data_IF_336644001024
#
_entry.id   IF_336644001024
#
_cell.length_a   1.000
_cell.length_b   1.000
_cell.length_c   1.000
_cell.angle_alpha   90.00
_cell.angle_beta   90.00
_cell.angle_gamma   90.00
#
_symmetry.space_group_name_H-M   'P 1'
#
loop_
_entity.id
_entity.type
_entity.pdbx_description
1 polymer ?
#
# COMPACT_ATOMS: atom_id res chain seq x y z
N UNK A 1 7.71 -77.64 33.74
CA UNK A 1 8.17 -77.26 32.77
C UNK A 1 7.50 -76.04 31.96
N UNK A 2 7.42 -75.03 32.52
CA UNK A 2 6.26 -73.79 31.89
C UNK A 2 7.02 -72.97 30.86
N UNK A 3 6.71 -72.52 29.70
CA UNK A 3 7.15 -71.61 28.50
C UNK A 3 5.80 -70.94 28.51
N UNK A 4 6.35 -69.44 29.11
CA UNK A 4 4.95 -68.06 28.65
C UNK A 4 5.52 -67.78 27.63
N UNK A 5 4.97 -67.62 26.87
CA UNK A 5 4.57 -66.47 25.67
C UNK A 5 4.54 -65.60 25.54
N UNK A 6 5.72 -64.45 25.09
CA UNK A 6 5.36 -63.26 24.93
C UNK A 6 4.88 -62.51 23.75
N UNK A 7 3.45 -62.40 23.42
CA UNK A 7 2.90 -61.85 22.06
C UNK A 7 3.30 -60.33 21.96
N UNK A 8 4.32 -59.95 21.30
CA UNK A 8 4.69 -58.37 21.12
C UNK A 8 3.46 -57.73 20.77
N UNK A 9 3.22 -56.86 20.97
CA UNK A 9 2.25 -56.02 20.25
C UNK A 9 3.04 -54.89 19.60
N UNK A 10 2.68 -55.06 17.72
CA UNK A 10 3.16 -54.15 17.37
C UNK A 10 2.24 -52.72 17.14
N UNK A 11 2.55 -52.04 17.45
CA UNK A 11 2.13 -50.35 17.55
C UNK A 11 2.05 -50.18 16.29
N UNK A 12 1.21 -50.01 15.51
CA UNK A 12 1.24 -49.44 13.71
C UNK A 12 1.07 -48.01 14.47
N UNK A 13 2.44 -47.18 14.38
CA UNK A 13 2.28 -45.51 13.80
C UNK A 13 1.91 -45.14 13.08
N UNK A 14 0.24 -44.66 13.05
CA UNK A 14 -0.23 -44.04 11.99
C UNK A 14 -0.01 -43.05 11.39
N UNK A 15 1.74 -42.16 10.92
CA UNK A 15 1.92 -41.44 10.38
C UNK A 15 0.93 -40.48 9.52
N UNK A 16 0.03 -39.70 9.79
CA UNK A 16 -1.01 -38.67 9.00
C UNK A 16 -0.14 -37.75 8.75
N UNK A 17 0.43 -38.12 7.38
CA UNK A 17 1.39 -36.95 6.98
C UNK A 17 -0.11 -36.37 6.28
N UNK A 18 -0.03 -35.09 6.90
CA UNK A 18 -1.18 -34.31 6.72
C UNK A 18 -0.49 -33.58 5.25
N UNK A 19 -1.46 -33.88 4.34
CA UNK A 19 -1.35 -33.02 3.26
C UNK A 19 -1.91 -31.86 3.40
N UNK A 20 -0.45 -30.96 3.37
CA UNK A 20 -1.11 -29.07 3.57
C UNK A 20 -1.85 -28.67 2.73
N UNK A 21 -2.73 -27.70 2.51
CA UNK A 21 -3.45 -27.42 1.86
C UNK A 21 -3.06 -27.49 0.48
N UNK A 22 -4.17 -27.97 -0.63
CA UNK A 22 -3.31 -27.68 -1.95
C UNK A 22 -3.27 -26.29 -2.50
N UNK A 23 -2.90 -25.88 -3.57
CA UNK A 23 -2.75 -24.60 -4.16
C UNK A 23 -4.08 -24.13 -4.87
N UNK A 24 -5.27 -24.78 -4.98
CA UNK A 24 -6.45 -24.26 -5.30
C UNK A 24 -7.14 -24.32 -3.83
N UNK A 25 -7.06 -24.74 -2.45
CA UNK A 25 -7.15 -24.44 -1.41
C UNK A 25 -6.74 -22.95 -0.87
N UNK A 26 -5.51 -23.03 -1.17
CA UNK A 26 -5.01 -21.75 -0.78
C UNK A 26 -5.35 -20.46 -1.47
N UNK A 27 -5.34 -20.72 -2.15
CA UNK A 27 -6.13 -19.66 -3.17
C UNK A 27 -7.89 -19.27 -3.57
N UNK A 28 -8.65 -20.53 -2.72
CA UNK A 28 -9.82 -20.15 -2.38
C UNK A 28 -9.93 -19.59 -1.07
N UNK A 29 -9.35 -19.96 -0.18
CA UNK A 29 -8.84 -18.98 1.11
C UNK A 29 -8.95 -17.69 0.77
N UNK A 30 -7.69 -17.61 0.07
CA UNK A 30 -7.37 -15.99 -0.20
C UNK A 30 -8.33 -15.44 -0.99
N UNK A 31 -9.24 -15.63 -1.99
CA UNK A 31 -10.12 -15.42 -2.35
C UNK A 31 -11.86 -15.29 -2.64
N UNK A 32 -11.92 -16.10 -0.75
CA UNK A 32 -13.10 -16.42 -0.18
C UNK A 32 -14.37 -15.35 -0.52
N UNK A 33 -14.35 -14.14 -0.25
CA UNK A 33 -14.98 -12.94 -0.57
C UNK A 33 -15.45 -12.82 -2.06
N UNK A 34 -16.79 -12.91 -2.30
CA UNK A 34 -17.28 -13.17 -3.68
C UNK A 34 -17.38 -11.57 -4.46
N UNK A 35 -16.09 -11.38 -4.68
CA UNK A 35 -15.44 -10.31 -5.41
C UNK A 35 -16.05 -10.15 -7.01
N UNK A 36 -16.94 -10.98 -7.19
CA UNK A 36 -18.23 -11.10 -8.54
C UNK A 36 -18.85 -9.97 -8.15
N UNK A 37 -18.92 -9.61 -6.99
CA UNK A 37 -20.34 -8.50 -6.40
C UNK A 37 -19.96 -7.33 -5.95
N UNK A 38 -20.58 -6.31 -5.95
CA UNK A 38 -20.46 -5.26 -5.17
C UNK A 38 -20.48 -5.46 -3.63
N UNK A 39 -19.46 -5.42 -2.76
CA UNK A 39 -19.32 -5.30 -1.49
C UNK A 39 -18.68 -4.03 -0.89
N UNK A 40 -18.91 -4.10 0.62
CA UNK A 40 -17.96 -3.36 1.24
C UNK A 40 -16.78 -3.72 1.50
N UNK A 41 -15.85 -2.19 1.59
CA UNK A 41 -14.59 -2.43 1.58
C UNK A 41 -14.22 -1.73 2.90
N UNK A 42 -14.01 -2.49 3.96
CA UNK A 42 -13.28 -1.52 5.40
C UNK A 42 -12.13 -1.51 4.96
N UNK A 43 -11.70 0.08 4.79
CA UNK A 43 -10.08 0.89 4.97
C UNK A 43 -10.08 1.42 6.30
N UNK A 44 -8.99 0.55 7.12
CA UNK A 44 -8.51 1.49 7.79
C UNK A 44 -7.32 2.56 7.72
N UNK A 45 -7.76 3.29 8.23
CA UNK A 45 -6.50 4.77 8.49
C UNK A 45 -5.79 4.99 9.39
N UNK A 46 -4.47 5.35 9.36
CA UNK A 46 -3.82 6.55 10.50
C UNK A 46 -3.67 7.50 9.92
N UNK A 47 -3.81 8.98 10.24
CA UNK A 47 -4.00 9.68 9.78
C UNK A 47 -2.86 10.74 10.73
N UNK A 48 -2.01 11.69 10.02
CA UNK A 48 -1.16 13.07 10.38
C UNK A 48 -2.28 14.07 9.97
N UNK A 49 -3.34 14.22 9.26
CA UNK A 49 -4.20 15.25 8.82
C UNK A 49 -4.88 15.94 10.12
N UNK A 50 -4.70 16.84 10.45
CA UNK A 50 -5.79 18.00 11.04
C UNK A 50 -7.44 17.68 10.51
N UNK A 51 -8.08 17.94 11.81
CA UNK A 51 -9.39 17.65 11.65
C UNK A 51 -10.15 18.91 11.58
N UNK A 52 -11.35 19.11 11.05
CA UNK A 52 -12.11 20.11 11.21
C UNK A 52 -13.52 20.41 12.20
N UNK A 53 -13.43 20.47 14.06
CA UNK A 53 -14.12 20.82 14.44
C UNK A 53 -15.37 21.31 14.38
N UNK A 54 -15.24 22.15 13.44
CA UNK A 54 -16.96 22.77 12.97
C UNK A 54 -17.75 21.67 11.85
N UNK A 55 -17.23 20.50 11.33
CA UNK A 55 -17.92 19.85 10.39
C UNK A 55 -18.40 18.25 11.56
N UNK A 56 -18.92 17.87 10.49
CA UNK A 56 -19.81 16.46 11.20
C UNK A 56 -18.48 15.20 10.71
N UNK A 57 -18.54 14.86 12.18
CA UNK A 57 -17.30 13.59 11.75
C UNK A 57 -18.12 12.57 10.86
N UNK A 58 -17.30 12.34 10.24
CA UNK A 58 -17.72 11.24 8.64
C UNK A 58 -16.38 11.21 8.06
N UNK A 59 -16.32 10.30 7.03
CA UNK A 59 -14.90 10.20 6.19
C UNK A 59 -15.29 11.05 5.05
N UNK A 60 -14.29 12.15 5.21
CA UNK A 60 -15.43 13.46 4.47
C UNK A 60 -13.40 14.22 4.04
N UNK A 61 -13.46 14.93 3.28
CA UNK A 61 -12.47 15.85 2.97
C UNK A 61 -13.19 17.55 3.75
N UNK A 62 -14.45 17.64 3.84
CA UNK A 62 -14.71 18.89 5.28
C UNK A 62 -14.30 18.34 6.85
N UNK A 63 -13.89 17.16 6.84
CA UNK A 63 -13.85 17.30 8.70
C UNK A 63 -12.14 16.43 8.59
N UNK A 64 -11.46 15.90 7.14
CA UNK A 64 -10.21 15.55 7.50
C UNK A 64 -9.55 16.89 6.85
N UNK A 65 -8.78 17.24 6.80
CA UNK A 65 -8.30 17.98 6.18
C UNK A 65 -6.83 18.25 5.36
N UNK A 66 -6.60 19.42 4.57
CA UNK A 66 -4.77 19.62 3.55
C UNK A 66 -3.80 19.97 4.47
N UNK A 67 -3.86 19.85 5.95
CA UNK A 67 -2.69 20.14 6.59
C UNK A 67 -2.99 19.68 8.12
N UNK A 68 -1.38 19.59 8.76
CA UNK A 68 -1.51 18.69 9.57
C UNK A 68 -1.45 19.26 10.84
N UNK A 69 -1.70 18.08 11.71
CA UNK A 69 -1.90 17.92 13.12
C UNK A 69 -0.50 17.70 14.11
N UNK A 70 -0.20 17.64 15.10
CA UNK A 70 0.84 17.14 16.19
C UNK A 70 0.74 16.28 16.68
N UNK A 71 -0.32 15.47 15.48
CA UNK A 71 -0.24 13.59 16.28
C UNK A 71 -0.90 13.32 15.29
N UNK A 72 -1.39 11.90 15.10
CA UNK A 72 -2.04 10.81 14.70
C UNK A 72 -3.20 10.61 14.95
N UNK A 73 -4.55 10.70 14.17
CA UNK A 73 -6.02 10.01 14.17
C UNK A 73 -5.76 8.51 13.62
N UNK A 74 -6.79 7.49 14.39
CA UNK A 74 -6.63 6.29 14.12
C UNK A 74 -8.46 6.42 13.51
N UNK A 75 -8.87 5.43 12.67
CA UNK A 75 -9.93 5.31 12.04
C UNK A 75 -10.45 4.05 11.43
N UNK A 76 -11.81 3.94 10.92
CA UNK A 76 -11.66 2.83 9.68
C UNK A 76 -12.76 3.80 8.84
N UNK A 77 -13.30 3.51 7.44
CA UNK A 77 -14.17 3.88 6.16
C UNK A 77 -14.73 2.51 5.86
N UNK A 78 -16.00 2.45 5.89
CA UNK A 78 -16.52 1.32 4.76
C UNK A 78 -17.09 1.98 3.72
N UNK A 79 -16.62 1.52 2.80
CA UNK A 79 -16.59 1.75 1.09
C UNK A 79 -17.16 0.85 0.34
N UNK A 80 -18.60 1.08 -0.20
CA UNK A 80 -18.92 0.63 -1.06
C UNK A 80 -18.30 0.21 -2.91
N UNK A 81 -17.32 -1.05 -3.07
CA UNK A 81 -16.82 -0.82 -4.06
C UNK A 81 -17.61 -1.73 -5.43
N UNK A 82 -17.97 -0.75 -5.98
CA UNK A 82 -18.93 -1.39 -7.56
C UNK A 82 -18.03 -2.60 -8.32
N UNK A 83 -18.64 -4.04 -8.29
CA UNK A 83 -17.91 -4.46 -9.27
C UNK A 83 -17.74 -4.54 -10.58
N UNK A 84 -19.02 -3.94 -11.42
CA UNK A 84 -18.70 -3.66 -12.45
C UNK A 84 -18.38 -2.43 -13.14
N UNK A 85 -17.23 -1.77 -12.67
CA UNK A 85 -16.41 -0.46 -13.04
C UNK A 85 -15.40 -1.43 -13.81
N UNK A 86 -14.62 -0.27 -14.33
CA UNK A 86 -13.00 -0.71 -14.91
C UNK A 86 -12.29 -0.90 -13.75
N UNK A 87 -11.44 -1.79 -13.75
CA UNK A 87 -10.16 -2.44 -13.15
C UNK A 87 -9.14 -1.16 -12.64
N UNK A 88 -9.23 -0.66 -11.38
CA UNK A 88 -7.92 0.40 -11.31
C UNK A 88 -8.39 1.89 -11.34
N UNK A 89 -9.78 2.02 -11.50
CA UNK A 89 -10.44 3.04 -11.90
C UNK A 89 -10.86 3.40 -10.41
N UNK A 90 -11.49 4.78 -10.31
CA UNK A 90 -11.97 5.54 -9.46
C UNK A 90 -12.73 6.38 -10.15
N UNK A 91 -14.19 5.98 -10.25
CA UNK A 91 -14.94 6.49 -11.30
C UNK A 91 -15.30 8.22 -10.51
N UNK A 92 -15.31 9.28 -11.29
CA UNK A 92 -15.05 10.96 -11.02
C UNK A 92 -16.71 11.04 -11.17
N UNK A 93 -17.31 11.51 -10.66
CA UNK A 93 -18.86 12.20 -11.30
C UNK A 93 -20.21 12.06 -11.55
N UNK A 94 -20.95 12.65 -12.10
CA UNK A 94 -22.34 12.24 -11.98
C UNK A 94 -23.02 11.41 -12.57
N UNK A 95 -22.24 9.94 -12.22
CA UNK A 95 -22.50 8.62 -12.79
C UNK A 95 -23.83 8.04 -11.54
N UNK A 96 -25.12 6.59 -12.60
CA UNK A 96 -25.69 5.87 -11.32
C UNK A 96 -24.82 5.97 -10.12
N UNK A 97 -25.23 6.21 -8.99
CA UNK A 97 -25.12 5.90 -7.73
C UNK A 97 -24.60 4.13 -7.48
N UNK A 98 -25.17 3.24 -7.96
CA UNK A 98 -24.64 2.22 -7.56
C UNK A 98 -23.71 1.32 -8.60
N UNK A 99 -22.74 2.59 -9.56
CA UNK A 99 -21.52 2.43 -10.22
C UNK A 99 -20.89 3.07 -9.72
N UNK A 100 -21.00 3.96 -8.81
CA UNK A 100 -19.96 5.10 -7.87
C UNK A 100 -19.34 4.00 -6.78
N UNK A 101 -18.33 4.60 -5.85
CA UNK A 101 -17.93 4.26 -4.63
C UNK A 101 -18.81 5.09 -3.77
N UNK A 102 -19.19 4.54 -2.15
CA UNK A 102 -19.84 5.07 -1.48
C UNK A 102 -19.47 5.18 -0.53
N UNK A 103 -19.17 6.37 0.65
CA UNK A 103 -18.89 5.75 2.15
C UNK A 103 -20.44 5.15 2.28
N UNK A 104 -20.25 3.60 2.88
CA UNK A 104 -21.59 3.29 3.95
C UNK A 104 -21.39 3.52 5.24
N UNK A 105 -20.56 3.27 6.37
CA UNK A 105 -20.20 3.86 7.73
C UNK A 105 -19.14 4.24 8.01
N UNK A 106 -18.43 5.00 9.31
CA UNK A 106 -17.29 5.11 9.44
C UNK A 106 -17.22 4.74 11.18
N UNK A 107 -15.91 4.44 11.18
CA UNK A 107 -15.42 4.19 12.83
C UNK A 107 -14.06 5.60 13.00
N UNK A 108 -15.10 7.09 13.43
CA UNK A 108 -14.13 8.01 13.57
C UNK A 108 -14.63 8.68 14.52
N UNK A 109 -14.28 9.22 15.42
CA UNK A 109 -14.69 9.90 17.03
C UNK A 109 -15.59 9.09 17.50
N UNK A 110 -15.91 7.94 17.84
CA UNK A 110 -16.46 6.81 18.77
C UNK A 110 -16.97 7.76 20.02
N UNK A 111 -18.49 7.63 19.80
CA UNK A 111 -19.14 8.53 20.96
C UNK A 111 -19.23 7.64 22.14
N UNK A 112 -18.50 8.02 23.30
CA UNK A 112 -17.76 7.59 24.59
C UNK A 112 -16.84 6.73 25.02
N UNK A 113 -15.75 6.94 24.00
CA UNK A 113 -14.85 6.38 24.04
C UNK A 113 -13.36 7.64 23.70
N UNK A 114 -12.67 7.26 24.57
CA UNK A 114 -11.66 8.25 24.35
C UNK A 114 -10.50 8.24 23.32
N UNK A 115 -9.56 8.69 22.85
CA UNK A 115 -8.77 8.56 21.68
C UNK A 115 -8.13 7.32 21.99
N UNK A 116 -7.22 7.16 23.24
CA UNK A 116 -6.63 6.04 23.41
C UNK A 116 -7.41 4.78 23.01
N UNK A 117 -8.46 4.76 23.78
CA UNK A 117 -9.42 3.53 23.59
C UNK A 117 -9.77 3.12 22.09
N UNK A 118 -10.20 4.15 21.54
CA UNK A 118 -10.19 3.97 19.61
C UNK A 118 -8.99 3.63 19.26
N UNK A 119 -8.12 3.89 19.68
CA UNK A 119 -6.29 3.46 18.71
C UNK A 119 -6.29 1.92 19.46
N UNK A 120 -6.43 2.02 20.98
CA UNK A 120 -6.56 0.33 21.63
C UNK A 120 -7.25 -0.59 20.75
N UNK A 121 -9.30 -0.16 20.22
CA UNK A 121 -9.69 -0.96 19.29
C UNK A 121 -8.97 -1.46 18.14
N UNK A 122 -8.63 -0.13 17.59
CA UNK A 122 -8.09 -0.01 16.32
C UNK A 122 -7.13 -1.32 15.88
N UNK A 123 -6.07 -1.52 16.64
CA UNK A 123 -5.22 -1.84 16.83
C UNK A 123 -5.57 -3.32 17.12
N UNK A 124 -6.14 -3.30 18.12
CA UNK A 124 -6.58 -4.67 18.30
C UNK A 124 -7.64 -5.81 17.34
N UNK A 125 -8.16 -5.02 16.18
CA UNK A 125 -9.00 -5.64 15.20
C UNK A 125 -7.98 -5.66 13.95
N UNK A 126 -6.78 -5.05 14.13
CA UNK A 126 -5.62 -5.68 12.98
C UNK A 126 -5.29 -6.89 13.36
N UNK A 127 -4.89 -6.86 15.17
CA UNK A 127 -3.86 -8.09 15.27
C UNK A 127 -5.11 -9.19 15.47
N UNK A 128 -6.29 -9.23 15.26
CA UNK A 128 -7.00 -10.03 15.83
C UNK A 128 -8.07 -10.65 14.07
N UNK A 129 -7.56 -10.00 12.83
CA UNK A 129 -8.12 -10.69 11.50
C UNK A 129 -7.40 -12.24 11.27
N UNK A 130 -8.13 -13.20 10.86
CA UNK A 130 -7.63 -14.20 10.70
C UNK A 130 -6.81 -14.67 9.45
N UNK A 131 -6.12 -13.51 9.17
CA UNK A 131 -4.95 -13.23 7.73
C UNK A 131 -3.55 -13.06 9.08
N UNK A 132 -2.81 -13.47 8.26
CA UNK A 132 -1.36 -12.97 8.88
C UNK A 132 -1.15 -12.12 7.76
N UNK A 133 -1.27 -11.48 7.07
CA UNK A 133 -0.74 -10.54 6.35
C UNK A 133 -1.71 -9.13 6.15
N UNK A 134 -1.05 -7.57 5.98
CA UNK A 134 -1.62 -6.46 5.73
C UNK A 134 -0.92 -5.73 4.59
N UNK A 135 -1.73 -5.21 4.20
CA UNK A 135 -1.37 -4.14 3.04
C UNK A 135 -1.18 -2.75 4.22
N UNK A 136 -0.12 -2.09 3.83
CA UNK A 136 0.19 -0.84 4.50
C UNK A 136 0.62 0.42 3.00
N UNK A 137 -0.62 1.15 3.07
CA UNK A 137 -0.57 1.98 1.88
C UNK A 137 -0.10 3.57 2.16
N UNK A 138 0.23 3.65 1.65
CA UNK A 138 0.66 5.56 1.79
C UNK A 138 0.48 6.22 -0.02
N UNK A 139 -0.17 7.01 -0.18
CA UNK A 139 -0.68 7.96 -1.02
C UNK A 139 0.60 8.78 -1.77
N UNK A 140 0.57 9.38 -3.06
CA UNK A 140 1.27 10.75 -3.12
C UNK A 140 0.72 11.84 -2.72
N UNK A 141 1.15 12.76 -4.02
CA UNK A 141 0.86 14.13 -4.11
C UNK A 141 -0.81 14.33 -4.76
N UNK A 142 -1.09 15.53 -4.29
CA UNK A 142 -2.20 16.14 -4.32
C UNK A 142 -3.27 15.30 -4.22
N UNK A 143 -3.62 14.38 -3.20
CA UNK A 143 -4.70 13.28 -3.07
C UNK A 143 -5.56 13.48 -1.40
N UNK A 144 -6.74 14.28 -1.77
CA UNK A 144 -7.42 14.63 -0.86
C UNK A 144 -7.38 13.12 0.37
N UNK A 145 -8.27 13.55 1.08
CA UNK A 145 -8.32 12.47 2.24
C UNK A 145 -9.43 11.44 1.69
N UNK A 146 -10.70 11.50 1.19
CA UNK A 146 -11.89 10.96 0.80
C UNK A 146 -10.48 10.09 -0.69
N UNK A 147 -9.93 10.68 -1.69
CA UNK A 147 -9.41 10.01 -2.52
C UNK A 147 -8.65 8.75 -2.25
N UNK A 148 -7.57 9.44 -1.10
CA UNK A 148 -6.90 8.19 -0.65
C UNK A 148 -7.49 7.38 -0.12
N UNK A 149 -8.67 7.44 0.64
CA UNK A 149 -9.40 6.07 1.12
C UNK A 149 -9.83 5.27 -0.10
N UNK A 150 -10.89 6.14 -0.88
CA UNK A 150 -11.48 5.46 -2.63
C UNK A 150 -10.51 4.39 -2.55
N UNK A 151 -8.95 4.97 -3.07
CA UNK A 151 -7.93 4.27 -3.64
C UNK A 151 -7.65 3.34 -3.13
N UNK A 152 -7.11 2.94 -1.96
CA UNK A 152 -6.96 1.60 -1.16
C UNK A 152 -8.20 0.83 -0.55
N UNK A 153 -9.45 1.03 -1.12
CA UNK A 153 -10.79 0.62 -0.87
C UNK A 153 -10.31 -0.34 -2.31
N UNK A 154 -9.93 0.35 -3.63
CA UNK A 154 -9.89 0.25 -4.74
C UNK A 154 -8.75 -1.06 -4.76
N UNK A 155 -7.87 -0.52 -4.42
CA UNK A 155 -6.28 -1.30 -4.34
C UNK A 155 -6.71 -3.08 -3.36
N UNK A 156 -7.44 -2.93 -2.27
CA UNK A 156 -7.75 -4.04 -1.65
C UNK A 156 -8.61 -4.92 -2.19
N UNK A 157 -9.81 -4.28 -3.28
CA UNK A 157 -10.36 -5.02 -3.83
C UNK A 157 -9.95 -5.91 -5.19
N UNK A 158 -9.32 -4.97 -6.01
CA UNK A 158 -8.57 -5.49 -6.97
C UNK A 158 -7.95 -6.24 -7.17
N UNK A 159 -6.67 -6.51 -6.11
CA UNK A 159 -6.08 -7.60 -5.74
C UNK A 159 -6.71 -8.57 -4.53
N UNK A 160 -7.69 -8.32 -4.99
CA UNK A 160 -8.49 -9.83 -4.04
C UNK A 160 -7.87 -9.75 -2.51
N UNK A 161 -7.52 -9.26 -2.02
CA UNK A 161 -6.67 -9.36 -0.92
C UNK A 161 -7.43 -9.60 0.51
N UNK A 162 -6.95 -10.57 0.99
CA UNK A 162 -7.74 -11.35 1.95
C UNK A 162 -7.68 -10.42 3.53
N UNK A 163 -7.04 -10.18 3.96
CA UNK A 163 -6.19 -9.24 4.96
C UNK A 163 -6.69 -8.00 4.66
N UNK A 164 -6.61 -7.07 5.92
CA UNK A 164 -6.85 -5.70 6.24
C UNK A 164 -5.96 -4.99 4.99
N UNK A 165 -6.39 -3.71 5.17
CA UNK A 165 -5.79 -2.57 4.16
C UNK A 165 -6.25 -1.71 5.15
N UNK A 166 -4.25 -0.93 5.32
CA UNK A 166 -4.06 0.04 6.59
C UNK A 166 -3.73 1.27 5.68
N UNK A 167 -4.39 2.18 5.18
CA UNK A 167 -3.55 3.60 4.60
C UNK A 167 -3.05 4.65 5.86
N UNK A 168 -2.24 4.60 5.16
CA UNK A 168 -1.74 6.33 6.03
C UNK A 168 -1.66 7.23 5.20
N UNK A 169 -2.37 7.96 5.60
CA UNK A 169 -2.66 9.26 5.25
C UNK A 169 -2.12 10.44 5.34
N UNK A 170 -1.08 11.28 4.59
CA UNK A 170 -0.67 12.41 5.00
C UNK A 170 -1.55 13.51 4.42
N UNK A 171 -1.16 15.25 4.90
CA UNK A 171 -1.65 16.07 4.46
C UNK A 171 -1.42 16.66 3.06
N UNK A 172 -1.66 15.94 2.38
CA UNK A 172 -1.32 15.93 0.89
C UNK A 172 -2.62 16.28 0.02
N UNK A 173 -2.97 17.16 -0.73
CA UNK A 173 -4.23 18.08 -1.39
C UNK A 173 -4.02 19.17 -1.85
N UNK A 174 -4.67 20.14 -2.99
CA UNK A 174 -4.21 21.15 -2.97
C UNK A 174 -5.60 22.14 -2.03
N UNK A 175 -5.51 23.61 -1.94
CA UNK A 175 -6.27 24.27 -1.80
C UNK A 175 -7.60 24.15 -1.97
N UNK A 176 -7.97 23.31 -3.00
CA UNK A 176 -9.41 23.80 -3.91
C UNK A 176 -9.84 24.58 -4.52
N UNK A 177 -8.95 25.86 -4.72
CA UNK A 177 -8.75 27.24 -4.99
C UNK A 177 -8.92 26.79 -6.72
N UNK A 178 -9.40 27.60 -7.87
CA UNK A 178 -9.39 27.61 -8.97
C UNK A 178 -8.03 28.43 -9.37
N UNK A 179 -7.45 29.56 -8.44
CA UNK A 179 -5.83 29.56 -8.37
C UNK A 179 -4.68 28.76 -7.82
N UNK A 180 -5.32 27.52 -7.19
CA UNK A 180 -4.21 26.52 -6.44
C UNK A 180 -4.32 25.86 -7.95
N UNK A 181 -4.69 25.62 -8.82
CA UNK A 181 -4.50 24.79 -10.09
C UNK A 181 -3.33 25.76 -11.05
N UNK A 182 -3.35 27.13 -10.83
CA UNK A 182 -2.51 27.93 -11.74
C UNK A 182 -1.13 27.56 -10.72
N UNK A 183 -1.35 27.28 -9.78
CA UNK A 183 0.34 27.20 -8.85
C UNK A 183 0.63 25.53 -8.29
N UNK A 184 0.85 24.73 -9.14
CA UNK A 184 1.34 23.62 -9.17
C UNK A 184 2.43 23.54 -8.53
N UNK A 185 3.39 24.44 -8.76
CA UNK A 185 4.67 24.51 -8.14
C UNK A 185 4.86 24.52 -6.32
N UNK A 186 3.74 26.03 -5.98
CA UNK A 186 3.28 25.85 -4.70
C UNK A 186 2.40 24.68 -4.08
N UNK A 187 1.60 24.16 -4.77
CA UNK A 187 0.73 22.38 -4.16
C UNK A 187 2.39 21.80 -3.95
N UNK A 188 2.87 21.36 -4.81
CA UNK A 188 4.08 20.20 -4.73
C UNK A 188 4.91 20.69 -3.63
N UNK A 189 5.12 21.89 -3.64
CA UNK A 189 5.87 22.36 -2.63
C UNK A 189 5.64 22.20 -1.20
N UNK A 190 4.63 22.72 -1.19
CA UNK A 190 3.62 22.68 0.54
C UNK A 190 3.46 21.12 0.99
N UNK A 191 2.86 20.37 -0.47
CA UNK A 191 2.69 18.90 -0.50
C UNK A 191 4.33 18.51 0.05
N UNK A 192 5.46 18.81 -0.06
CA UNK A 192 6.94 17.89 -0.09
C UNK A 192 6.75 18.03 1.17
N UNK A 193 7.24 19.73 1.99
CA UNK A 193 7.20 19.77 3.41
C UNK A 193 6.03 19.05 4.20
N UNK A 194 4.93 19.01 3.63
CA UNK A 194 3.75 17.88 4.58
C UNK A 194 4.11 16.78 4.71
N UNK A 195 4.86 15.65 3.47
CA UNK A 195 5.47 14.39 3.57
C UNK A 195 6.44 14.50 4.15
N UNK A 196 7.45 15.34 4.59
CA UNK A 196 8.31 15.60 5.34
C UNK A 196 8.46 15.16 6.86
N UNK A 197 7.10 16.28 7.14
CA UNK A 197 6.88 16.57 8.35
C UNK A 197 6.14 15.37 9.13
N UNK A 198 5.67 14.72 7.64
CA UNK A 198 4.84 13.35 8.39
C UNK A 198 5.23 11.99 8.19
N UNK A 199 7.03 12.15 8.73
CA UNK A 199 7.83 11.14 8.55
C UNK A 199 7.79 10.23 10.13
N UNK A 200 8.09 10.90 10.98
CA UNK A 200 8.02 11.34 12.32
C UNK A 200 6.56 9.85 12.86
N UNK A 201 6.00 10.95 12.64
CA UNK A 201 4.18 10.01 12.64
C UNK A 201 4.01 9.00 11.96
N UNK A 202 4.79 8.24 10.17
CA UNK A 202 4.56 7.72 9.64
C UNK A 202 5.57 6.61 10.75
N UNK A 203 6.69 6.91 11.02
CA UNK A 203 7.73 5.57 11.39
C UNK A 203 6.68 5.26 12.81
N UNK A 204 6.37 6.03 13.82
CA UNK A 204 6.03 5.23 14.67
C UNK A 204 4.49 4.40 14.75
N UNK A 205 3.80 4.78 13.55
CA UNK A 205 2.59 4.18 12.77
C UNK A 205 3.20 2.44 12.57
N UNK A 206 4.30 2.37 11.54
CA UNK A 206 5.00 1.59 11.43
C UNK A 206 5.56 0.86 12.16
N UNK A 207 6.35 1.27 13.67
CA UNK A 207 7.05 0.70 14.37
C UNK A 207 5.71 -0.12 15.05
N UNK A 208 4.66 0.30 15.63
CA UNK A 208 3.57 -0.29 15.75
C UNK A 208 3.04 -1.09 14.88
N UNK A 209 2.72 -1.17 13.93
CA UNK A 209 2.66 -1.79 13.12
C UNK A 209 3.03 -3.32 13.17
N UNK A 210 4.42 -3.23 12.75
CA UNK A 210 5.15 -4.34 12.76
C UNK A 210 5.29 -5.09 14.19
N UNK A 211 4.80 -4.52 15.31
CA UNK A 211 4.51 -5.26 17.00
C UNK A 211 3.02 -5.98 16.47
N UNK A 212 2.39 -5.83 15.53
CA UNK A 212 1.05 -6.80 15.21
C UNK A 212 1.53 -8.06 14.57
N UNK A 213 2.87 -8.35 14.52
CA UNK A 213 3.48 -9.86 13.91
C UNK A 213 2.51 -9.96 12.38
N UNK A 214 1.97 -9.30 12.09
CA UNK A 214 1.46 -9.52 10.41
C UNK A 214 2.33 -9.34 9.39
N UNK A 215 2.62 -9.80 8.54
CA UNK A 215 3.19 -9.95 7.39
C UNK A 215 2.96 -8.86 6.48
N UNK A 216 4.04 -7.25 6.14
CA UNK A 216 3.38 -6.23 6.37
C UNK A 216 4.22 -6.21 4.64
N UNK A 217 2.90 -6.07 3.75
CA UNK A 217 3.12 -5.48 2.83
C UNK A 217 2.71 -4.09 1.80
N UNK A 218 4.49 -3.25 2.16
CA UNK A 218 4.24 -1.49 2.04
C UNK A 218 4.16 -1.21 0.52
N UNK A 219 3.03 0.13 0.08
CA UNK A 219 2.56 -0.18 -1.05
C UNK A 219 2.68 1.34 -0.75
N UNK A 220 4.01 1.91 -1.81
CA UNK A 220 3.90 3.69 -1.52
C UNK A 220 4.07 4.56 -3.33
N UNK A 221 3.35 5.15 -3.19
CA UNK A 221 3.18 6.06 -4.43
C UNK A 221 3.88 7.61 -4.41
N UNK A 222 4.71 7.72 -5.71
CA UNK A 222 4.94 9.12 -5.86
C UNK A 222 5.69 10.08 -4.84
N UNK A 223 5.24 11.07 -4.21
CA UNK A 223 6.03 11.68 -3.46
C UNK A 223 5.41 10.79 -1.88
N UNK A 224 4.55 9.35 -1.76
CA UNK A 224 4.91 9.34 -0.44
C UNK A 224 6.29 8.47 -0.07
N UNK A 225 7.15 8.38 -1.14
CA UNK A 225 8.31 8.03 -0.88
C UNK A 225 9.20 8.89 0.24
N UNK A 226 8.59 10.23 0.16
CA UNK A 226 9.08 11.07 0.80
C UNK A 226 8.75 11.02 2.41
N UNK A 227 7.64 10.06 2.35
CA UNK A 227 7.46 9.70 4.01
C UNK A 227 7.85 8.41 4.64
N UNK A 228 8.34 7.64 3.44
CA UNK A 228 8.45 6.04 4.04
C UNK A 228 10.06 5.91 4.01
N UNK A 229 10.40 6.25 3.03
CA UNK A 229 11.70 5.68 2.74
C UNK A 229 13.27 5.65 4.09
N UNK A 230 13.05 7.18 4.59
CA UNK A 230 13.53 7.66 5.41
C UNK A 230 13.41 6.64 6.81
N UNK A 231 11.93 6.93 6.95
CA UNK A 231 11.48 6.03 8.33
C UNK A 231 11.47 4.68 8.25
N UNK A 232 11.80 3.99 7.06
CA UNK A 232 12.14 2.75 7.05
C UNK A 232 13.50 2.18 7.09
N UNK A 233 14.74 2.92 6.67
CA UNK A 233 15.67 3.23 6.92
C UNK A 233 16.60 3.43 8.48
N UNK A 234 15.55 4.13 8.54
CA UNK A 234 16.09 4.61 10.50
C UNK A 234 15.52 3.60 11.47
N UNK A 235 14.48 2.78 10.71
CA UNK A 235 13.69 1.79 11.53
C UNK A 235 14.62 0.73 11.62
N UNK A 236 15.18 0.62 10.45
CA UNK A 236 16.23 -0.67 9.63
C UNK A 236 17.20 -0.33 10.59
N UNK A 237 18.10 0.39 10.91
CA UNK A 237 19.05 1.31 11.53
C UNK A 237 18.88 0.76 12.75
N UNK A 238 17.97 1.16 13.58
CA UNK A 238 17.66 0.69 15.20
C UNK A 238 17.32 -0.62 15.50
N UNK A 239 17.15 -1.69 14.72
CA UNK A 239 16.56 -2.47 14.86
C UNK A 239 17.51 -3.83 13.92
N UNK A 240 18.85 -3.25 13.18
CA UNK A 240 20.13 -4.17 12.38
C UNK A 240 18.83 -5.22 11.55
N UNK A 241 19.47 -6.01 11.15
CA UNK A 241 19.36 -6.37 9.99
C UNK A 241 18.36 -8.40 10.46
N UNK A 242 17.30 -7.22 10.67
CA UNK A 242 16.10 -8.50 10.65
C UNK A 242 14.89 -7.34 9.24
N UNK A 243 14.26 -8.11 8.63
CA UNK A 243 13.54 -7.69 7.44
C UNK A 243 12.04 -7.86 8.68
N UNK A 244 11.53 -6.80 8.68
CA UNK A 244 10.03 -6.49 9.26
C UNK A 244 9.03 -6.03 7.86
N UNK A 245 9.54 -5.71 6.85
CA UNK A 245 8.68 -5.79 5.57
C UNK A 245 8.72 -7.04 4.76
N UNK A 246 7.73 -7.79 4.02
CA UNK A 246 7.05 -8.96 3.52
C UNK A 246 7.42 -8.26 2.29
N UNK A 247 7.26 -7.38 1.66
CA UNK A 247 7.29 -6.46 0.37
C UNK A 247 7.34 -4.99 0.72
N UNK A 248 8.32 -4.38 -0.32
CA UNK A 248 8.30 -3.02 0.02
C UNK A 248 8.07 -2.58 -1.33
N UNK A 249 7.06 -2.01 -2.21
CA UNK A 249 6.50 -1.56 -3.70
C UNK A 249 6.94 0.11 -3.27
N UNK A 250 7.39 -0.12 -4.61
CA UNK A 250 8.25 1.46 -4.86
C UNK A 250 7.25 2.01 -6.20
N UNK A 251 6.37 2.40 -6.38
CA UNK A 251 5.35 2.95 -7.30
C UNK A 251 5.37 4.32 -7.66
N UNK A 252 5.88 4.68 -9.34
CA UNK A 252 6.50 6.31 -9.89
C UNK A 252 7.25 6.58 -8.59
N UNK A 253 7.92 6.38 -8.18
CA UNK A 253 8.84 6.89 -6.91
C UNK A 253 9.35 8.53 -7.15
N UNK A 254 8.96 9.54 -6.64
CA UNK A 254 9.09 10.73 -6.80
C UNK A 254 10.56 11.10 -5.09
N UNK A 255 11.31 10.33 -5.68
CA UNK A 255 12.49 10.12 -4.32
C UNK A 255 13.80 10.61 -5.31
N UNK A 256 14.70 11.60 -5.02
CA UNK A 256 15.97 11.10 -5.25
C UNK A 256 16.83 10.35 -5.15
N UNK A 257 17.48 10.14 -6.55
CA UNK A 257 18.08 8.72 -6.51
C UNK A 257 19.18 8.35 -5.89
N UNK A 258 20.29 10.05 -6.18
CA UNK A 258 21.26 10.09 -4.64
C UNK A 258 20.86 9.59 -3.55
N UNK A 259 20.04 10.27 -2.70
CA UNK A 259 19.15 9.97 -1.64
C UNK A 259 18.74 8.67 -0.81
N UNK A 260 18.47 7.82 -2.43
CA UNK A 260 17.60 6.65 -2.07
C UNK A 260 19.58 5.21 -2.31
N UNK A 261 20.64 5.95 -2.66
CA UNK A 261 21.62 5.25 -3.15
C UNK A 261 22.12 5.42 -1.75
N UNK A 262 21.87 6.44 -0.99
CA UNK A 262 22.90 6.39 0.80
C UNK A 262 21.56 5.71 1.68
N UNK A 263 20.60 5.37 1.73
CA UNK A 263 19.88 4.16 2.67
C UNK A 263 19.17 2.82 1.67
N UNK A 264 20.37 2.89 0.37
CA UNK A 264 19.94 1.05 0.09
C UNK A 264 19.88 0.24 0.79
N UNK A 265 21.13 -0.05 1.42
CA UNK A 265 21.39 -0.85 2.43
C UNK A 265 20.66 -0.94 3.35
N UNK A 266 20.05 0.30 4.16
CA UNK A 266 18.73 -0.29 5.39
C UNK A 266 17.30 -0.74 4.99
N UNK A 267 17.21 0.08 3.26
CA UNK A 267 16.62 -0.83 2.87
C UNK A 267 16.28 -1.82 2.38
N UNK A 268 17.66 -2.90 1.80
CA UNK A 268 17.31 -3.89 1.87
C UNK A 268 17.27 -5.06 3.10
N UNK A 269 17.81 -4.20 4.42
CA UNK A 269 18.04 -5.01 5.53
C UNK A 269 16.44 -5.09 6.06
N UNK A 270 15.41 -3.84 5.86
CA UNK A 270 14.31 -3.89 6.24
C UNK A 270 13.21 -4.84 5.82
N UNK A 271 13.58 -5.44 4.49
CA UNK A 271 12.87 -5.57 3.39
C UNK A 271 13.06 -7.15 2.76
N UNK A 272 12.32 -8.03 3.22
CA UNK A 272 12.44 -9.37 2.23
C UNK A 272 12.51 -9.37 0.64
N UNK A 273 11.65 -8.46 -0.11
CA UNK A 273 11.91 -8.01 -1.14
C UNK A 273 11.47 -6.76 -1.66
N UNK A 274 11.91 -6.04 -2.16
CA UNK A 274 12.42 -4.68 -3.36
C UNK A 274 11.71 -4.64 -4.71
N UNK A 275 10.41 -4.13 -4.80
CA UNK A 275 10.48 -4.21 -6.48
C UNK A 275 9.76 -2.82 -6.63
N UNK A 276 10.35 -2.23 -7.81
CA UNK A 276 10.15 -0.77 -8.11
C UNK A 276 9.79 -0.42 -9.42
N UNK A 277 8.49 0.16 -9.54
CA UNK A 277 7.79 0.18 -10.64
C UNK A 277 8.37 1.87 -10.94
N UNK A 278 8.76 1.46 -12.60
CA UNK A 278 9.09 3.04 -12.98
C UNK A 278 8.87 3.14 -14.29
N UNK A 279 8.67 4.59 -15.17
CA UNK A 279 8.73 4.82 -16.27
C UNK A 279 9.19 5.84 -16.79
N UNK A 280 9.98 5.27 -17.75
CA UNK A 280 10.87 6.72 -18.21
C UNK A 280 9.83 7.48 -18.76
N UNK A 281 8.94 7.73 -19.08
CA UNK A 281 7.95 8.03 -19.74
C UNK A 281 7.39 9.03 -18.92
N UNK A 282 7.88 9.11 -17.44
CA UNK A 282 6.51 9.48 -16.72
C UNK A 282 6.16 11.34 -16.19
N UNK A 283 5.70 11.66 -17.14
CA UNK A 283 5.87 13.24 -17.40
C UNK A 283 5.50 13.90 -15.86
N UNK A 284 4.96 13.20 -15.28
CA UNK A 284 4.86 14.13 -13.49
C UNK A 284 6.31 14.24 -13.05
N UNK A 285 6.92 12.96 -13.05
CA UNK A 285 8.13 12.37 -13.00
C UNK A 285 9.37 13.45 -13.74
N UNK A 286 9.11 13.97 -14.90
CA UNK A 286 9.59 14.66 -16.01
C UNK A 286 10.05 16.50 -14.80
N UNK A 287 8.25 16.63 -14.71
CA UNK A 287 7.97 18.13 -14.05
C UNK A 287 8.64 18.03 -12.59
N UNK A 288 8.76 16.96 -12.04
CA UNK A 288 9.49 17.07 -10.58
C UNK A 288 11.35 16.99 -10.84
N UNK A 289 11.54 16.71 -11.81
CA UNK A 289 13.27 16.75 -12.34
C UNK A 289 13.62 17.57 -12.14
N UNK A 290 12.68 18.63 -13.31
CA UNK A 290 12.87 19.78 -13.40
C UNK A 290 12.98 20.86 -12.05
N UNK A 291 11.81 20.64 -11.44
CA UNK A 291 12.03 21.70 -10.03
C UNK A 291 13.13 21.38 -9.09
N UNK A 292 13.77 20.22 -8.80
CA UNK A 292 14.78 19.34 -7.82
C UNK A 292 15.86 19.86 -8.60
N UNK A 293 16.23 19.79 -9.98
CA UNK A 293 17.52 19.75 -10.87
C UNK A 293 18.15 18.41 -10.57
N UNK A 294 17.43 17.50 -9.73
CA UNK A 294 18.15 15.98 -9.99
C UNK A 294 17.57 14.61 -10.38
N UNK A 295 17.90 13.66 -10.81
CA UNK A 295 17.03 12.51 -10.89
C UNK A 295 16.45 11.67 -10.06
N UNK A 296 15.42 11.84 -10.79
CA UNK A 296 13.76 11.06 -10.03
C UNK A 296 14.10 9.22 -10.53
N UNK A 297 13.67 8.29 -8.95
CA UNK A 297 14.32 7.15 -8.87
C UNK A 297 12.69 6.30 -9.82
N UNK A 298 12.50 7.01 -9.91
CA UNK A 298 11.23 6.25 -10.86
C UNK A 298 11.66 6.84 -12.81
N UNK A 299 12.75 7.59 -12.70
CA UNK A 299 13.09 7.69 -14.10
C UNK A 299 14.07 5.70 -14.68
N UNK A 300 13.65 5.27 -13.65
CA UNK A 300 14.48 3.39 -13.71
C UNK A 300 15.95 3.74 -13.96
N UNK A 301 16.60 3.59 -12.88
CA UNK A 301 18.38 2.64 -12.87
C UNK A 301 17.73 1.45 -11.98
N UNK A 302 18.93 0.67 -12.08
CA UNK A 302 18.99 -0.71 -11.54
C UNK A 302 19.61 -0.33 -10.42
N UNK A 303 19.59 -1.22 -9.04
CA UNK A 303 20.24 -1.07 -8.04
C UNK A 303 20.46 -2.98 -7.39
N UNK A 304 21.36 -3.56 -7.12
CA UNK A 304 21.42 -4.79 -6.88
C UNK A 304 20.79 -4.59 -5.27
N UNK A 305 20.20 -6.02 -5.69
CA UNK A 305 19.14 -6.48 -4.38
C UNK A 305 17.58 -5.68 -4.94
N UNK A 306 17.00 -5.33 -5.84
CA UNK A 306 16.02 -4.50 -6.29
C UNK A 306 15.19 -4.69 -7.19
N UNK A 307 14.25 -5.39 -7.39
CA UNK A 307 13.76 -5.54 -8.70
C UNK A 307 12.83 -4.70 -9.54
N UNK A 308 13.54 -3.81 -10.35
CA UNK A 308 13.14 -2.70 -11.19
C UNK A 308 12.56 -3.42 -12.36
N UNK A 309 11.26 -2.58 -12.78
CA UNK A 309 10.54 -3.50 -13.66
C UNK A 309 9.72 -1.97 -14.23
N UNK A 310 10.31 -1.90 -15.47
CA UNK A 310 9.66 -0.87 -16.64
C UNK A 310 8.28 -1.37 -16.86
N UNK A 311 7.91 -0.14 -16.62
CA UNK A 311 6.53 -0.17 -16.69
C UNK A 311 6.22 1.28 -17.72
N UNK A 312 6.70 1.85 -18.68
CA UNK A 312 6.62 2.19 -19.62
C UNK A 312 5.96 2.30 -21.39
N UNK A 313 6.04 0.43 -21.47
CA UNK A 313 5.27 -0.31 -22.87
C UNK A 313 3.52 -0.47 -21.65
N UNK A 314 3.29 -0.21 -20.84
CA UNK A 314 1.90 -0.20 -20.63
C UNK A 314 1.45 0.68 -20.26
N UNK A 315 1.94 1.91 -19.66
CA UNK A 315 2.13 3.25 -19.52
C UNK A 315 1.46 4.11 -20.10
N UNK A 316 0.28 3.46 -21.41
CA UNK A 316 -0.76 3.90 -22.14
C UNK A 316 -1.91 4.38 -21.96
N UNK A 317 -2.44 4.83 -20.84
CA UNK A 317 -3.49 5.46 -20.65
C UNK A 317 -3.50 6.99 -21.17
N UNK A 318 -3.95 6.86 -22.55
CA UNK A 318 -3.83 8.57 -22.74
C UNK A 318 -4.36 9.77 -22.01
N UNK A 319 -5.09 9.01 -20.40
CA UNK A 319 -5.94 10.04 -19.62
C UNK A 319 -5.50 10.39 -18.62
N UNK A 320 -4.12 9.61 -17.80
CA UNK A 320 -3.60 9.33 -16.79
C UNK A 320 -2.19 9.85 -17.72
N UNK A 321 -1.38 11.27 -17.09
CA UNK A 321 0.07 11.49 -17.59
C UNK A 321 1.39 10.70 -17.38
N UNK A 322 1.06 9.78 -17.29
CA UNK A 322 2.24 8.47 -17.14
C UNK A 322 2.57 8.60 -15.92
N UNK A 323 1.22 8.41 -14.80
CA UNK A 323 1.39 8.80 -13.18
C UNK A 323 0.61 7.92 -12.33
N UNK A 324 -0.57 7.57 -13.15
CA UNK A 324 -1.78 6.80 -12.55
C UNK A 324 -1.82 5.35 -12.60
N UNK A 325 -0.75 4.92 -13.34
CA UNK A 325 -0.56 3.12 -13.83
C UNK A 325 -0.48 2.15 -12.92
N UNK A 326 0.05 3.02 -11.55
CA UNK A 326 0.26 2.20 -10.10
C UNK A 326 -1.10 1.55 -9.56
N UNK A 327 -1.95 1.62 -10.29
CA UNK A 327 -3.85 1.60 -9.94
C UNK A 327 -4.36 0.54 -11.36
N UNK A 328 -3.35 0.51 -12.54
CA UNK A 328 -3.72 -0.36 -13.58
C UNK A 328 -3.54 -1.82 -13.89
N UNK A 329 -4.77 -2.05 -14.35
CA UNK A 329 -4.83 -3.75 -14.36
C UNK A 329 -3.30 -4.23 -14.84
N UNK A 330 -2.91 -4.19 -15.21
CA UNK A 330 -1.34 -4.83 -15.54
C UNK A 330 -0.37 -5.10 -14.17
N UNK A 331 -0.23 -3.48 -13.67
CA UNK A 331 0.22 -3.08 -12.13
C UNK A 331 -0.29 -4.37 -11.17
N UNK A 332 -1.87 -4.05 -11.25
CA UNK A 332 -2.85 -4.90 -10.26
C UNK A 332 -2.41 -6.59 -10.32
N UNK A 333 -2.16 -6.76 -11.59
CA UNK A 333 -1.97 -8.53 -11.99
C UNK A 333 -0.57 -8.75 -11.08
N UNK A 334 0.32 -8.22 -11.30
CA UNK A 334 2.10 -8.07 -11.25
C UNK A 334 2.12 -8.01 -9.86
N UNK A 335 1.23 -7.30 -8.96
CA UNK A 335 1.11 -6.99 -7.45
C UNK A 335 0.60 -8.44 -7.12
N UNK A 336 -0.20 -9.05 -7.50
CA UNK A 336 -1.62 -10.14 -7.13
C UNK A 336 -0.48 -10.99 -7.17
N UNK A 337 0.65 -11.43 -7.93
CA UNK A 337 1.47 -12.76 -8.25
C UNK A 337 2.66 -12.38 -6.90
N UNK A 338 2.86 -10.97 -7.18
CA UNK A 338 3.90 -10.61 -5.94
C UNK A 338 3.90 -11.35 -4.32
N UNK A 339 2.72 -10.67 -4.04
CA UNK A 339 1.55 -10.75 -3.16
C UNK A 339 1.51 -12.65 -2.88
N UNK A 340 1.42 -13.52 -3.78
CA UNK A 340 1.46 -14.72 -3.28
C UNK A 340 2.95 -15.76 -3.53
N UNK A 341 4.25 -14.39 -3.60
CA UNK A 341 5.36 -15.12 -3.15
C UNK A 341 6.25 -14.86 -4.47
N UNK A 342 5.91 -14.63 -5.23
CA UNK A 342 6.13 -14.98 -6.71
C UNK A 342 7.45 -14.31 -7.01
N UNK A 343 8.91 -14.77 -7.19
CA UNK A 343 10.03 -13.57 -8.16
C UNK A 343 9.62 -13.09 -8.82
N UNK A 344 10.23 -11.99 -9.25
CA UNK A 344 10.13 -11.29 -10.41
C UNK A 344 9.90 -12.12 -11.51
N UNK A 345 11.41 -12.96 -12.15
CA UNK A 345 11.12 -13.85 -12.90
C UNK A 345 10.49 -14.85 -13.54
N UNK A 346 9.58 -15.30 -12.20
CA UNK A 346 8.39 -16.24 -12.53
C UNK A 346 6.84 -15.71 -12.63
N UNK A 347 6.92 -14.27 -12.21
CA UNK A 347 5.27 -13.22 -12.88
C UNK A 347 5.24 -13.23 -14.05
N UNK A 348 3.92 -13.27 -14.47
CA UNK A 348 3.59 -13.77 -16.27
C UNK A 348 3.52 -11.69 -16.35
N UNK A 349 3.53 -11.71 -17.62
CA UNK A 349 3.86 -10.61 -18.35
C UNK A 349 5.33 -9.37 -18.00
N UNK A 350 5.98 -10.08 -17.18
CA UNK A 350 7.19 -9.47 -17.21
C UNK A 350 8.13 -10.46 -18.18
N UNK A 351 8.90 -9.52 -18.42
CA UNK A 351 10.44 -10.49 -18.83
C UNK A 351 11.83 -9.15 -18.42
N UNK A 352 12.65 -10.77 -18.70
CA UNK A 352 14.13 -9.82 -18.54
C UNK A 352 14.02 -8.52 -19.19
N UNK A 353 15.19 -7.04 -18.56
CA UNK A 353 15.22 -6.50 -19.57
C UNK A 353 17.01 -6.14 -19.70
N UNK A 354 17.36 -5.76 -21.18
CA UNK A 354 18.74 -5.48 -21.34
C UNK A 354 19.44 -3.76 -21.35
N UNK A 355 18.05 -3.10 -20.41
CA UNK A 355 18.36 -1.47 -20.21
C UNK A 355 19.28 -0.88 -19.05
N UNK A 356 18.58 -0.05 -18.63
CA UNK A 356 18.64 0.60 -17.24
C UNK A 356 18.20 -0.30 -16.02
N UNK A 357 16.57 -1.24 -15.88
CA UNK A 357 16.23 -1.44 -15.11
C UNK A 357 16.42 -3.45 -15.41
N UNK A 358 15.80 -3.71 -14.83
CA UNK A 358 15.90 -5.62 -14.32
C UNK A 358 14.95 -6.49 -15.16
N UNK A 359 13.69 -5.38 -15.53
CA UNK A 359 12.69 -6.09 -15.98
C UNK A 359 12.05 -5.13 -17.00
N UNK A 360 10.80 -5.59 -17.82
CA UNK A 360 9.84 -4.69 -18.36
C UNK A 360 8.51 -5.55 -17.82
N UNK A 361 7.48 -4.92 -17.70
CA UNK A 361 6.35 -5.48 -17.55
C UNK A 361 5.42 -4.97 -19.08
N UNK A 362 4.42 -6.13 -19.69
CA UNK A 362 4.48 -6.13 -21.21
C UNK A 362 2.72 -6.28 -20.76
N UNK A 363 1.59 -5.64 -21.48
CA UNK A 363 0.48 -5.25 -21.79
C UNK A 363 -0.31 -6.94 -21.84
#
# INVERSE_FOLDING_TARGET
MMFRSFSSLALSFVLTLGCGPSASEYLEKRTNPQYSSTHGVEVFFNTSRAVNPGTQVACSNSYFLNFGNMGTLSGSCLVNVPADREIGSLPFGLGNKEKSFQFLEHRVAIQGKTKEEQEKLWWKRIEEDPFEEVIVFVHGFNVNFEEAILRAAQLKYDLKFPGKVALYTWPAGGDGSMLGTFFLKNTYERNLVSARSSRDSFKNFLKRMVSTNKKIHLLVHSMGHQVVLNSVSELSREWGDKPFLKELVLNAPDYDTGEFILILDSLLKSSERITLYCSPGDSALFASAQIHQTGRLGACSKFPGVDVVNVNPIDASLLSLGHGYYSSRPILTDLYQLFLGLGAEKRLFIRKSYGNENYILRN
#
